data_IF_367920490944
#
_entry.id   IF_367920490944
#
_cell.length_a   1.000
_cell.length_b   1.000
_cell.length_c   1.000
_cell.angle_alpha   90.00
_cell.angle_beta   90.00
_cell.angle_gamma   90.00
#
_symmetry.space_group_name_H-M   'P 1'
#
loop_
_entity.id
_entity.type
_entity.pdbx_description
1 polymer ?
#
# COMPACT_ATOMS: atom_id res chain seq x y z
N UNK A 1 -13.75 48.64 -17.89
CA UNK A 1 -14.01 47.73 -19.08
C UNK A 1 -12.97 46.76 -18.35
N UNK A 2 -12.98 45.35 -18.01
CA UNK A 2 -11.90 44.76 -17.71
C UNK A 2 -11.43 44.05 -18.81
N UNK A 3 -9.90 43.94 -18.60
CA UNK A 3 -9.28 43.55 -19.71
C UNK A 3 -8.78 42.54 -19.21
N UNK A 4 -8.63 40.85 -20.18
CA UNK A 4 -8.15 39.66 -19.56
C UNK A 4 -6.50 40.14 -19.63
N UNK A 5 -5.60 39.71 -18.72
CA UNK A 5 -4.39 39.93 -18.63
C UNK A 5 -3.87 38.70 -18.25
N UNK A 6 -2.57 38.05 -18.95
CA UNK A 6 -1.99 36.66 -18.95
C UNK A 6 -1.30 37.03 -17.48
N UNK A 7 -1.29 35.54 -16.70
CA UNK A 7 -0.69 35.75 -15.23
C UNK A 7 -0.65 34.23 -14.41
N UNK A 8 -1.26 33.26 -15.37
CA UNK A 8 -1.47 32.06 -14.54
C UNK A 8 0.25 31.32 -14.85
N UNK A 9 1.05 31.46 -15.92
CA UNK A 9 2.27 31.15 -16.07
C UNK A 9 3.61 31.30 -15.19
N UNK A 10 3.14 32.97 -14.75
CA UNK A 10 4.39 33.35 -14.01
C UNK A 10 4.13 33.30 -12.26
N UNK A 11 2.55 32.89 -12.20
CA UNK A 11 1.86 32.72 -10.76
C UNK A 11 2.41 30.66 -10.43
N UNK A 12 2.31 30.01 -11.09
CA UNK A 12 2.83 28.68 -11.43
C UNK A 12 4.45 28.77 -11.18
N UNK A 13 5.30 29.46 -12.21
CA UNK A 13 6.83 29.25 -12.30
C UNK A 13 7.44 29.80 -10.39
N UNK A 14 6.57 31.08 -10.21
CA UNK A 14 6.88 31.77 -8.49
C UNK A 14 6.57 30.32 -7.42
N UNK A 15 5.34 29.56 -7.41
CA UNK A 15 4.69 28.79 -6.73
C UNK A 15 5.69 27.97 -6.62
N UNK A 16 6.14 27.39 -7.73
CA UNK A 16 7.72 26.21 -7.70
C UNK A 16 8.76 26.74 -6.71
N UNK A 17 9.15 28.34 -7.35
CA UNK A 17 10.71 28.58 -6.39
C UNK A 17 10.30 28.76 -5.22
N UNK A 18 8.89 28.73 -4.60
CA UNK A 18 8.62 29.14 -3.28
C UNK A 18 8.28 27.72 -2.43
N UNK A 19 8.24 26.86 -3.56
CA UNK A 19 8.20 25.58 -3.03
C UNK A 19 9.60 24.36 -2.76
N UNK A 20 10.15 25.39 -3.70
CA UNK A 20 11.82 24.91 -3.26
C UNK A 20 12.87 25.95 -2.63
N UNK A 21 12.38 26.60 -2.62
CA UNK A 21 12.63 27.75 -0.92
C UNK A 21 12.49 26.60 0.23
N UNK A 22 11.04 26.38 0.48
CA UNK A 22 10.75 26.04 1.27
C UNK A 22 11.23 24.16 1.84
N UNK A 23 11.09 23.48 0.95
CA UNK A 23 11.77 22.24 0.74
C UNK A 23 13.18 22.65 1.26
N UNK A 24 14.55 23.20 0.04
CA UNK A 24 15.36 23.75 1.18
C UNK A 24 15.76 23.60 2.65
N UNK A 25 14.82 24.61 3.47
CA UNK A 25 14.54 24.85 4.67
C UNK A 25 15.46 26.12 4.61
N UNK A 26 16.63 26.27 6.12
CA UNK A 26 17.41 27.01 6.78
C UNK A 26 18.58 26.64 6.44
N UNK A 27 19.52 27.42 5.33
CA UNK A 27 20.40 27.62 4.87
C UNK A 27 21.84 27.30 5.85
N UNK A 28 21.26 27.67 7.32
CA UNK A 28 22.53 27.46 8.39
C UNK A 28 22.89 25.51 8.32
N UNK A 29 20.99 24.87 8.32
CA UNK A 29 21.36 23.47 7.98
C UNK A 29 21.81 22.57 7.03
N UNK A 30 23.14 22.00 7.11
CA UNK A 30 23.48 20.98 6.34
C UNK A 30 22.61 20.49 5.28
N UNK A 31 22.28 20.25 3.83
CA UNK A 31 20.82 19.70 3.24
C UNK A 31 21.29 18.32 3.32
N UNK A 32 20.07 17.84 3.37
CA UNK A 32 19.57 16.48 3.32
C UNK A 32 20.13 15.94 2.09
N UNK A 33 21.05 14.84 2.41
CA UNK A 33 22.04 13.97 0.84
C UNK A 33 20.53 13.31 0.59
N UNK A 34 20.80 12.56 -0.59
CA UNK A 34 19.84 10.95 -1.02
C UNK A 34 20.15 9.84 -0.13
N UNK A 35 21.50 10.15 0.15
CA UNK A 35 22.08 8.88 0.85
C UNK A 35 22.43 8.57 2.19
N UNK A 36 21.78 9.81 3.13
CA UNK A 36 21.26 9.27 4.34
C UNK A 36 20.14 9.59 4.39
N UNK A 37 19.13 9.65 3.29
CA UNK A 37 17.81 9.29 3.80
C UNK A 37 17.68 7.85 3.11
N UNK A 38 18.33 7.19 2.07
CA UNK A 38 18.45 5.87 1.10
C UNK A 38 19.00 4.76 2.93
N UNK A 39 20.17 5.48 2.91
CA UNK A 39 20.52 4.53 4.77
C UNK A 39 20.05 4.81 6.35
N UNK A 40 19.24 5.85 6.71
CA UNK A 40 18.86 6.01 7.83
C UNK A 40 16.97 6.05 7.70
N UNK A 41 16.04 6.33 6.93
CA UNK A 41 15.19 6.30 6.56
C UNK A 41 14.88 4.78 5.77
N UNK A 42 14.87 3.92 6.30
CA UNK A 42 14.89 2.51 4.91
C UNK A 42 13.34 2.20 5.05
N UNK A 43 12.75 2.60 5.94
CA UNK A 43 10.59 2.07 6.21
C UNK A 43 10.64 2.81 5.01
N UNK A 44 10.79 4.28 4.97
CA UNK A 44 9.66 5.62 4.28
C UNK A 44 10.40 4.69 2.80
N UNK A 45 11.89 4.06 2.35
CA UNK A 45 12.36 4.24 1.21
C UNK A 45 11.29 2.75 1.08
N UNK A 46 11.55 2.23 1.54
CA UNK A 46 10.41 0.79 1.26
C UNK A 46 9.10 1.22 0.97
N UNK A 47 8.58 2.11 1.86
CA UNK A 47 7.41 2.09 1.23
C UNK A 47 6.86 2.80 -0.06
N UNK A 48 7.85 3.79 0.03
CA UNK A 48 7.97 4.78 -1.27
C UNK A 48 8.07 3.44 -2.45
N UNK A 49 8.83 2.68 -2.61
CA UNK A 49 9.44 1.81 -3.73
C UNK A 49 7.95 0.60 -3.69
N UNK A 50 7.55 0.18 -2.90
CA UNK A 50 6.53 -0.68 -2.75
C UNK A 50 5.44 -0.38 -3.54
N UNK A 51 4.63 1.03 -3.15
CA UNK A 51 4.07 1.22 -3.55
C UNK A 51 4.05 2.71 -5.07
N UNK A 52 5.00 2.99 -5.02
CA UNK A 52 5.23 3.50 -6.01
C UNK A 52 5.89 2.27 -7.13
N UNK A 53 6.09 1.27 -7.30
CA UNK A 53 5.79 -0.35 -7.55
C UNK A 53 7.48 0.07 -8.48
N UNK A 54 8.52 0.32 -8.09
CA UNK A 54 9.75 0.20 -9.03
C UNK A 54 10.73 0.17 -7.78
N UNK A 55 11.36 -1.21 -7.28
CA UNK A 55 12.88 -1.71 -6.80
C UNK A 55 13.74 -0.71 -7.08
N UNK A 56 13.89 0.86 -6.75
CA UNK A 56 15.38 1.56 -6.52
C UNK A 56 15.52 2.06 -5.25
N UNK A 57 16.33 1.66 -4.30
CA UNK A 57 16.56 2.42 -3.10
C UNK A 57 16.56 4.04 -3.35
N UNK A 58 17.77 3.78 -4.53
CA UNK A 58 17.86 5.57 -4.59
C UNK A 58 17.15 6.98 -4.96
N UNK A 59 16.39 5.83 -6.14
CA UNK A 59 15.42 6.93 -6.79
C UNK A 59 14.25 6.67 -6.01
N UNK A 60 13.81 5.93 -4.82
CA UNK A 60 12.79 6.20 -3.70
C UNK A 60 13.13 7.34 -2.80
N UNK A 61 14.25 7.51 -2.37
CA UNK A 61 15.14 8.38 -1.68
C UNK A 61 14.99 9.73 -1.82
N UNK A 62 15.48 9.77 -3.77
CA UNK A 62 15.45 10.94 -4.11
C UNK A 62 13.95 11.38 -4.28
N UNK A 63 12.62 10.38 -4.99
CA UNK A 63 11.56 10.74 -4.86
C UNK A 63 10.82 11.64 -3.61
N UNK A 64 11.55 11.02 -2.33
CA UNK A 64 10.93 11.23 -0.99
C UNK A 64 11.70 12.51 -0.33
N UNK A 65 12.95 12.70 -0.78
CA UNK A 65 13.97 14.08 -0.42
C UNK A 65 12.85 15.61 -1.86
N UNK A 66 12.43 14.51 -2.98
CA UNK A 66 12.12 15.86 -3.63
C UNK A 66 10.67 15.94 -3.12
N UNK A 67 9.87 15.24 -2.92
CA UNK A 67 8.58 15.84 -1.90
C UNK A 67 8.37 16.08 -0.92
N UNK A 68 9.75 16.88 0.30
CA UNK A 68 9.98 16.98 0.98
C UNK A 68 9.48 16.46 2.14
N UNK A 69 9.47 15.07 1.96
CA UNK A 69 9.21 14.23 3.42
C UNK A 69 7.30 13.58 2.85
N UNK A 70 6.43 14.21 1.89
CA UNK A 70 5.17 13.65 1.55
C UNK A 70 5.59 12.03 0.66
N UNK A 71 4.85 11.24 1.40
CA UNK A 71 5.05 9.87 0.77
C UNK A 71 4.04 9.67 -0.34
N UNK A 72 3.03 10.22 -0.15
CA UNK A 72 2.08 10.27 -1.76
C UNK A 72 2.30 10.73 -2.45
N UNK A 73 3.36 12.00 -2.74
CA UNK A 73 3.91 12.80 -3.56
C UNK A 73 5.20 12.00 -4.22
N UNK A 74 5.83 11.57 -3.25
CA UNK A 74 7.12 10.83 -3.41
C UNK A 74 6.73 9.27 -4.15
N UNK A 75 6.04 8.86 -3.94
CA UNK A 75 5.35 7.61 -4.46
C UNK A 75 4.66 8.29 -6.16
N UNK A 76 3.87 9.09 -6.19
CA UNK A 76 3.16 9.49 -7.44
C UNK A 76 4.75 9.86 -8.05
N UNK A 77 5.57 10.50 -7.51
CA UNK A 77 7.03 10.97 -8.85
C UNK A 77 7.59 9.58 -9.12
N UNK A 78 7.85 8.17 -8.21
CA UNK A 78 8.38 7.76 -8.92
C UNK A 78 7.44 6.38 -9.49
N UNK A 79 6.11 6.74 -9.53
CA UNK A 79 5.26 5.73 -10.39
C UNK A 79 5.27 6.48 -11.90
N UNK A 80 5.22 8.18 -11.84
CA UNK A 80 5.60 8.63 -13.28
C UNK A 80 7.06 8.82 -13.54
N UNK A 81 8.04 8.67 -12.96
CA UNK A 81 9.33 8.03 -13.58
C UNK A 81 9.15 6.60 -14.06
N UNK A 82 8.54 5.87 -13.22
CA UNK A 82 8.13 4.75 -13.99
C UNK A 82 7.97 3.97 -14.99
N UNK A 83 7.05 5.47 -15.82
CA UNK A 83 6.29 4.95 -17.09
C UNK A 83 6.93 5.71 -18.30
N UNK A 84 8.14 6.28 -17.72
CA UNK A 84 9.23 6.88 -18.34
C UNK A 84 10.45 5.82 -18.65
N UNK A 85 10.18 4.89 -18.63
CA UNK A 85 11.06 3.46 -18.39
C UNK A 85 10.46 2.71 -19.70
N UNK A 86 11.69 2.12 -20.49
CA UNK A 86 11.61 0.74 -21.03
C UNK A 86 11.36 -0.43 -20.27
N UNK A 87 10.51 -1.48 -20.91
CA UNK A 87 10.10 -2.68 -20.17
C UNK A 87 11.05 -3.38 -21.14
N UNK A 88 11.99 -3.89 -20.67
CA UNK A 88 13.31 -4.89 -21.41
C UNK A 88 12.78 -6.60 -21.46
N UNK A 89 11.89 -6.71 -20.24
CA UNK A 89 11.59 -8.47 -20.18
C UNK A 89 10.66 -8.67 -18.57
N UNK A 90 10.65 -9.89 -18.88
CA UNK A 90 10.26 -10.62 -17.40
C UNK A 90 10.84 -10.91 -16.50
N UNK A 91 10.99 -11.40 -14.83
CA UNK A 91 11.93 -11.87 -14.58
C UNK A 91 11.20 -13.61 -14.31
N UNK A 92 11.60 -14.32 -14.32
CA UNK A 92 10.98 -15.68 -13.31
C UNK A 92 10.55 -15.17 -12.49
N UNK A 93 9.85 -15.82 -11.85
CA UNK A 93 9.10 -16.00 -10.71
C UNK A 93 10.08 -16.03 -9.59
N UNK A 94 9.69 -15.44 -8.68
CA UNK A 94 11.02 -15.07 -7.70
C UNK A 94 10.53 -16.23 -6.72
N UNK A 95 11.78 -17.06 -6.27
CA UNK A 95 11.68 -17.88 -5.17
C UNK A 95 12.03 -17.81 -3.95
N UNK A 96 11.37 -17.46 -3.38
CA UNK A 96 11.32 -16.72 -1.61
C UNK A 96 11.49 -18.02 -1.08
N UNK A 97 11.63 -19.33 -1.26
CA UNK A 97 12.34 -20.49 -0.54
C UNK A 97 13.93 -20.66 -0.37
N UNK A 98 14.53 -19.98 -1.51
CA UNK A 98 16.15 -19.75 -1.29
C UNK A 98 16.37 -18.20 -0.59
N UNK A 99 15.37 -17.52 0.13
CA UNK A 99 15.55 -16.16 0.35
C UNK A 99 16.54 -15.98 1.32
N UNK A 100 17.16 -15.58 1.53
CA UNK A 100 18.40 -15.44 2.30
C UNK A 100 18.04 -14.57 3.41
N UNK A 101 17.47 -14.77 4.21
CA UNK A 101 16.59 -14.26 5.20
C UNK A 101 17.48 -13.43 6.44
N UNK A 102 16.62 -12.65 6.72
CA UNK A 102 17.53 -11.54 7.87
C UNK A 102 16.50 -11.26 8.70
N UNK A 103 15.15 -11.64 9.05
CA UNK A 103 14.16 -11.68 10.13
C UNK A 103 13.32 -13.49 9.68
N UNK A 104 12.34 -13.88 10.20
CA UNK A 104 12.08 -15.04 10.00
C UNK A 104 10.90 -15.54 11.76
N UNK A 105 9.64 -15.14 11.47
CA UNK A 105 8.77 -15.44 12.60
C UNK A 105 7.83 -16.06 12.17
N UNK A 106 7.00 -16.95 13.05
CA UNK A 106 5.90 -17.92 12.91
C UNK A 106 4.81 -17.45 14.39
N UNK A 107 3.85 -16.96 14.28
CA UNK A 107 3.03 -17.31 15.57
C UNK A 107 2.19 -19.11 15.39
N UNK A 108 2.36 -19.35 14.66
CA UNK A 108 1.65 -20.60 14.79
C UNK A 108 2.58 -22.01 15.63
N UNK A 109 3.88 -21.83 15.13
CA UNK A 109 4.47 -22.57 15.80
C UNK A 109 5.23 -21.89 17.22
N UNK A 110 5.82 -22.40 17.90
CA UNK A 110 6.40 -22.06 19.43
C UNK A 110 8.09 -22.43 18.98
N UNK A 111 8.62 -23.03 18.27
CA UNK A 111 9.65 -23.66 17.80
C UNK A 111 9.93 -24.47 16.24
N UNK A 112 10.35 -23.83 15.38
CA UNK A 112 10.57 -24.27 13.70
C UNK A 112 11.81 -24.36 12.80
N UNK A 113 11.70 -25.54 12.28
CA UNK A 113 13.05 -26.05 11.75
C UNK A 113 13.80 -24.46 11.05
N UNK A 114 14.93 -24.55 11.80
CA UNK A 114 15.62 -23.21 11.16
C UNK A 114 15.21 -22.18 12.49
N UNK A 115 14.70 -22.28 13.20
CA UNK A 115 14.34 -21.16 14.40
C UNK A 115 13.71 -20.08 14.23
N UNK A 116 13.46 -19.49 15.39
CA UNK A 116 13.04 -18.21 15.25
C UNK A 116 13.81 -16.86 14.83
N UNK A 117 13.84 -16.15 13.93
CA UNK A 117 15.01 -15.17 13.58
C UNK A 117 14.38 -13.75 13.77
N UNK A 118 14.61 -13.22 14.80
CA UNK A 118 14.29 -11.47 14.92
C UNK A 118 14.70 -10.48 14.11
N UNK A 119 15.43 -10.49 13.74
CA UNK A 119 15.96 -10.26 12.88
C UNK A 119 16.37 -8.22 13.34
N UNK A 120 16.34 -7.36 12.18
CA UNK A 120 16.29 -5.97 12.86
C UNK A 120 15.01 -5.64 12.70
N UNK A 121 14.61 -5.03 13.99
CA UNK A 121 12.65 -5.25 14.48
C UNK A 121 12.33 -3.77 15.33
N UNK A 122 11.29 -3.56 15.49
CA UNK A 122 10.77 -2.20 16.32
C UNK A 122 9.87 -3.20 17.46
N UNK A 123 9.45 -4.46 16.96
CA UNK A 123 9.03 -5.11 17.70
C UNK A 123 9.38 -5.53 19.48
N UNK A 124 9.00 -5.58 20.53
CA UNK A 124 9.22 -5.46 22.06
C UNK A 124 9.96 -4.16 22.40
N UNK A 125 10.25 -2.61 21.76
CA UNK A 125 11.02 -2.00 22.04
C UNK A 125 9.46 -1.16 23.01
N UNK A 126 10.32 -0.30 23.74
CA UNK A 126 9.49 0.42 24.32
C UNK A 126 9.38 1.81 23.64
N UNK A 127 8.16 2.22 23.23
CA UNK A 127 7.47 3.39 22.94
C UNK A 127 7.79 4.97 23.13
N UNK A 128 9.05 4.64 23.88
CA UNK A 128 9.23 6.70 24.63
C UNK A 128 10.55 7.13 23.24
N UNK A 129 10.52 8.56 23.33
CA UNK A 129 11.11 9.17 22.49
C UNK A 129 12.57 9.49 23.02
N UNK A 130 13.41 8.55 22.24
CA UNK A 130 14.42 9.08 22.17
C UNK A 130 15.70 10.23 22.28
N UNK A 131 15.64 10.78 23.35
CA UNK A 131 15.71 12.02 23.19
C UNK A 131 17.87 12.19 23.30
N UNK A 132 17.78 11.14 23.34
CA UNK A 132 19.86 11.12 22.62
C UNK A 132 20.42 11.46 21.40
N UNK A 133 19.40 11.14 20.66
CA UNK A 133 18.79 11.14 18.69
C UNK A 133 19.34 12.84 18.45
N UNK A 134 18.87 13.75 19.42
CA UNK A 134 19.24 15.02 19.22
C UNK A 134 20.30 15.34 19.26
N UNK A 135 21.32 14.75 19.75
CA UNK A 135 22.80 14.99 19.84
C UNK A 135 23.35 14.65 18.71
N UNK A 136 24.46 15.18 17.87
CA UNK A 136 25.45 15.42 16.98
C UNK A 136 26.51 13.88 17.46
N UNK A 137 26.66 14.01 18.86
CA UNK A 137 27.32 13.15 19.17
C UNK A 137 27.53 11.46 18.61
N UNK A 138 28.64 11.14 17.46
CA UNK A 138 28.34 10.12 17.00
C UNK A 138 28.22 9.26 18.35
N UNK A 139 27.20 8.94 18.42
CA UNK A 139 27.31 7.39 18.85
C UNK A 139 27.85 6.02 18.55
N UNK A 140 28.52 5.17 19.63
CA UNK A 140 29.56 3.86 19.36
C UNK A 140 28.56 3.45 18.44
N UNK A 141 29.29 3.35 17.22
CA UNK A 141 29.05 2.52 16.08
C UNK A 141 28.00 1.38 16.62
N UNK A 142 26.80 0.96 16.94
CA UNK A 142 26.26 -0.21 16.98
C UNK A 142 26.65 -1.40 16.51
N UNK A 143 27.30 -2.12 17.59
CA UNK A 143 28.40 -3.52 17.30
C UNK A 143 27.72 -4.43 17.59
N UNK A 144 26.46 -4.41 16.36
CA UNK A 144 26.12 -5.88 15.98
C UNK A 144 26.90 -7.23 16.29
N UNK A 145 26.57 -8.03 17.03
CA UNK A 145 27.94 -9.40 17.25
C UNK A 145 27.03 -10.32 15.96
N UNK A 146 28.28 -9.51 14.70
CA UNK A 146 27.83 -10.71 13.46
C UNK A 146 27.95 -11.97 13.70
N UNK A 147 28.70 -12.51 14.82
CA UNK A 147 29.17 -13.95 15.05
C UNK A 147 27.86 -14.67 15.87
N UNK A 148 26.88 -13.76 16.82
CA UNK A 148 25.76 -13.82 16.96
C UNK A 148 24.46 -13.88 16.15
N UNK A 149 24.29 -13.33 15.07
CA UNK A 149 23.58 -12.82 13.93
C UNK A 149 23.72 -13.63 13.11
N UNK A 150 22.78 -14.56 13.16
CA UNK A 150 22.98 -16.41 12.62
C UNK A 150 23.72 -16.34 11.23
N UNK A 151 25.17 -16.37 10.86
CA UNK A 151 26.10 -16.63 9.90
C UNK A 151 26.04 -17.45 9.35
N UNK A 152 25.14 -18.14 9.47
CA UNK A 152 25.16 -19.77 8.96
C UNK A 152 23.35 -20.37 8.75
N UNK A 153 22.67 -19.55 7.97
CA UNK A 153 21.38 -20.17 7.45
C UNK A 153 21.25 -20.37 6.23
N UNK A 154 22.49 -20.83 5.42
CA UNK A 154 21.98 -21.26 4.35
C UNK A 154 21.69 -22.07 3.98
N UNK A 155 21.26 -22.96 4.34
CA UNK A 155 20.24 -24.06 4.87
C UNK A 155 18.81 -23.46 4.02
N UNK A 156 18.31 -24.55 2.94
CA UNK A 156 17.17 -24.30 2.45
C UNK A 156 15.42 -24.70 4.03
N UNK A 157 15.59 -23.35 4.44
CA UNK A 157 14.63 -23.43 5.75
C UNK A 157 13.33 -23.43 4.77
N UNK A 158 12.39 -25.07 5.06
CA UNK A 158 11.24 -25.21 4.79
C UNK A 158 10.49 -23.85 5.45
N UNK A 159 8.97 -23.67 4.57
CA UNK A 159 8.20 -22.96 4.61
C UNK A 159 7.18 -23.32 5.90
N UNK A 160 5.91 -22.71 7.06
CA UNK A 160 5.48 -23.26 7.44
C UNK A 160 4.47 -23.22 7.00
N UNK A 161 4.05 -23.45 6.15
CA UNK A 161 3.16 -23.51 5.11
C UNK A 161 3.42 -25.10 4.63
N UNK A 162 4.36 -25.30 4.55
CA UNK A 162 4.80 -26.78 3.55
C UNK A 162 4.66 -27.57 4.57
N UNK A 163 4.38 -27.18 6.03
CA UNK A 163 4.40 -28.65 6.73
C UNK A 163 3.02 -28.54 7.63
N UNK A 164 2.22 -27.80 7.34
CA UNK A 164 0.67 -27.63 7.24
C UNK A 164 0.07 -28.61 5.62
N UNK A 165 0.61 -27.97 4.72
CA UNK A 165 0.08 -28.81 3.41
C UNK A 165 0.70 -30.24 3.18
N UNK A 166 1.28 -30.32 3.98
CA UNK A 166 1.81 -32.07 4.04
C UNK A 166 1.08 -32.45 5.05
N UNK A 167 0.57 -32.54 5.75
CA UNK A 167 -0.49 -33.31 7.00
C UNK A 167 -1.60 -32.84 6.57
N UNK A 168 -2.13 -32.05 4.89
CA UNK A 168 -3.57 -31.93 4.70
C UNK A 168 -3.71 -31.39 5.21
N UNK A 169 -3.67 -30.22 6.17
CA UNK A 169 -4.27 -29.14 7.22
C UNK A 169 -4.51 -27.80 6.71
N UNK A 170 -3.85 -27.65 5.25
CA UNK A 170 -3.81 -26.54 4.86
C UNK A 170 -4.13 -26.88 3.26
N UNK A 171 -5.02 -25.76 2.56
CA UNK A 171 -5.29 -25.43 0.99
C UNK A 171 -3.87 -25.31 0.43
N UNK A 172 -3.70 -26.37 -0.94
CA UNK A 172 -2.32 -26.53 -1.59
C UNK A 172 -2.92 -25.11 -2.32
N UNK A 173 -1.49 -24.68 -2.42
CA UNK A 173 -1.81 -23.47 -3.75
C UNK A 173 -0.84 -24.16 -4.83
N UNK A 174 -1.83 -24.70 -6.14
CA UNK A 174 -1.43 -25.54 -7.04
C UNK A 174 -0.39 -24.66 -7.58
N UNK A 175 0.80 -24.79 -8.32
CA UNK A 175 1.56 -24.58 -9.02
C UNK A 175 0.64 -24.39 -10.50
N UNK A 176 0.29 -23.06 -10.79
CA UNK A 176 -0.31 -22.46 -12.05
C UNK A 176 1.35 -22.87 -13.13
N UNK A 177 0.73 -23.52 -14.22
CA UNK A 177 1.92 -23.96 -15.37
C UNK A 177 2.52 -22.95 -15.58
N UNK A 178 4.08 -22.75 -15.69
CA UNK A 178 4.94 -21.56 -16.20
C UNK A 178 4.38 -20.81 -17.27
N UNK A 179 3.75 -21.50 -18.10
CA UNK A 179 2.90 -20.82 -19.37
C UNK A 179 1.64 -19.82 -18.94
N UNK A 180 0.73 -20.17 -17.84
CA UNK A 180 -0.01 -19.44 -17.60
C UNK A 180 -0.11 -17.74 -17.94
N UNK A 181 -0.62 -17.11 -18.16
CA UNK A 181 -0.62 -15.73 -18.51
C UNK A 181 -0.88 -14.57 -17.28
N UNK A 182 0.04 -14.13 -16.90
CA UNK A 182 -0.85 -13.41 -15.53
C UNK A 182 -0.89 -11.84 -15.71
N UNK A 183 -2.25 -11.93 -15.39
CA UNK A 183 -2.78 -10.64 -15.75
C UNK A 183 -1.48 -9.29 -15.31
N UNK A 184 -1.62 -8.45 -15.97
CA UNK A 184 -1.02 -6.87 -15.96
C UNK A 184 -1.99 -5.77 -15.10
N UNK A 185 -2.01 -5.02 -14.27
CA UNK A 185 -2.74 -4.07 -14.13
C UNK A 185 -2.30 -2.34 -14.87
N UNK A 186 -0.84 -3.09 -14.96
CA UNK A 186 0.53 -1.64 -15.60
C UNK A 186 -0.40 -1.48 -17.06
N UNK A 187 -1.10 -2.58 -17.96
CA UNK A 187 -1.27 -2.39 -19.34
C UNK A 187 -2.46 -2.76 -19.70
N UNK A 188 -3.38 -3.68 -18.73
CA UNK A 188 -4.90 -3.44 -18.78
C UNK A 188 -5.47 -3.44 -17.68
N UNK A 189 -6.46 -2.52 -18.27
CA UNK A 189 -7.31 -1.87 -16.99
C UNK A 189 -8.19 -2.85 -16.42
N UNK A 190 -8.64 -2.48 -14.51
CA UNK A 190 -9.56 -3.33 -13.55
C UNK A 190 -10.51 -3.83 -14.43
N UNK A 191 -10.67 -4.88 -14.44
CA UNK A 191 -12.07 -5.60 -14.34
C UNK A 191 -12.57 -6.84 -13.15
N UNK A 192 -13.82 -6.22 -13.12
CA UNK A 192 -14.43 -6.94 -11.55
C UNK A 192 -15.59 -7.68 -12.29
N UNK A 193 -15.04 -9.31 -11.87
CA UNK A 193 -14.76 -10.01 -10.71
C UNK A 193 -13.30 -9.80 -11.30
N UNK A 194 -11.99 -9.89 -10.43
CA UNK A 194 -11.08 -9.95 -10.61
C UNK A 194 -10.26 -11.13 -10.50
N UNK A 195 -9.64 -11.83 -11.26
CA UNK A 195 -8.41 -12.64 -10.86
C UNK A 195 -7.53 -12.55 -9.61
N UNK A 196 -7.00 -13.31 -8.63
CA UNK A 196 -6.38 -13.54 -7.64
C UNK A 196 -4.79 -12.83 -7.88
N UNK A 197 -4.53 -12.76 -9.32
CA UNK A 197 -3.11 -12.64 -9.63
C UNK A 197 -3.78 -11.26 -9.90
N UNK A 198 -4.23 -10.42 -10.60
CA UNK A 198 -4.48 -8.97 -10.34
C UNK A 198 -4.85 -8.46 -9.61
N UNK A 199 -5.75 -8.89 -8.07
CA UNK A 199 -6.11 -8.71 -7.11
C UNK A 199 -4.76 -8.39 -5.97
N UNK A 200 -3.51 -9.44 -5.87
CA UNK A 200 -2.65 -9.36 -5.51
C UNK A 200 -1.95 -8.17 -6.05
N UNK A 201 -1.90 -7.95 -7.31
CA UNK A 201 -0.64 -7.03 -8.06
C UNK A 201 -1.23 -5.35 -7.72
N UNK A 202 -2.59 -5.15 -7.46
CA UNK A 202 -3.20 -3.90 -7.06
C UNK A 202 -3.04 -3.94 -5.57
N UNK A 203 -3.77 -4.92 -4.58
CA UNK A 203 -2.77 -5.22 -3.61
C UNK A 203 -1.43 -4.29 -2.83
N UNK A 204 -0.80 -4.93 -3.35
CA UNK A 204 0.89 -4.83 -3.64
C UNK A 204 0.67 -3.05 -4.28
N UNK A 205 0.53 -2.07 -5.13
CA UNK A 205 0.31 -1.01 -5.28
C UNK A 205 -0.46 -0.32 -4.11
N UNK A 206 -1.59 -0.44 -3.36
CA UNK A 206 -2.15 0.19 -2.70
C UNK A 206 -1.68 0.67 -0.98
N UNK A 207 -2.46 1.82 -0.72
CA UNK A 207 -2.03 2.44 0.26
C UNK A 207 -1.88 1.49 1.54
N UNK A 208 -0.81 1.75 2.11
CA UNK A 208 -0.59 1.18 3.34
C UNK A 208 -1.94 1.05 4.25
N UNK A 209 -2.03 2.59 4.51
CA UNK A 209 -2.88 2.86 5.48
C UNK A 209 -3.92 2.21 5.35
N UNK A 210 -5.11 2.73 4.17
CA UNK A 210 -5.96 1.83 3.98
C UNK A 210 -5.82 0.45 3.70
N UNK A 211 -5.33 -0.51 3.49
CA UNK A 211 -5.26 -2.01 3.63
C UNK A 211 -5.31 -2.06 4.95
N UNK A 212 -4.11 -0.99 5.62
CA UNK A 212 -4.30 -1.60 7.41
C UNK A 212 -5.56 -0.85 8.14
N UNK A 213 -6.26 -0.45 7.36
CA UNK A 213 -7.58 -0.12 8.20
C UNK A 213 -8.60 -1.37 7.53
N UNK A 214 -8.82 -1.83 6.26
CA UNK A 214 -9.40 -2.77 5.99
C UNK A 214 -8.98 -3.77 6.86
N UNK A 215 -7.59 -4.55 6.81
CA UNK A 215 -7.60 -5.60 7.68
C UNK A 215 -7.92 -5.00 9.49
N UNK A 216 -7.51 -4.05 9.84
CA UNK A 216 -7.72 -4.26 11.10
C UNK A 216 -9.45 -4.27 11.25
N UNK A 217 -10.35 -4.12 10.66
CA UNK A 217 -11.86 -4.33 10.52
C UNK A 217 -12.16 -5.41 10.42
N UNK A 218 -11.07 -6.22 9.69
CA UNK A 218 -11.73 -7.75 9.34
C UNK A 218 -11.78 -8.52 11.12
N UNK A 219 -10.66 -7.71 11.76
CA UNK A 219 -10.19 -8.09 12.88
C UNK A 219 -10.90 -8.31 13.80
N UNK A 220 -11.34 -6.86 13.49
CA UNK A 220 -12.48 -6.47 14.75
C UNK A 220 -14.44 -6.92 14.36
N UNK A 221 -14.26 -7.92 13.40
CA UNK A 221 -15.76 -8.41 13.35
C UNK A 221 -16.03 -8.28 11.68
N UNK A 222 -15.85 -7.26 10.91
CA UNK A 222 -17.07 -6.79 9.96
C UNK A 222 -15.78 -7.64 8.64
N UNK A 223 -16.30 -9.23 8.67
CA UNK A 223 -15.66 -10.23 7.50
C UNK A 223 -14.76 -11.17 8.30
N UNK A 224 -15.24 -11.60 9.16
CA UNK A 224 -14.47 -12.39 10.37
C UNK A 224 -13.51 -13.68 9.24
N UNK A 225 -12.19 -13.37 9.50
CA UNK A 225 -11.38 -14.10 8.96
C UNK A 225 -10.11 -14.08 9.95
N UNK A 226 -10.39 -15.32 11.43
CA UNK A 226 -9.60 -14.82 12.25
C UNK A 226 -8.21 -15.33 11.64
N UNK A 227 -7.39 -14.76 11.64
CA UNK A 227 -5.88 -15.02 10.76
C UNK A 227 -4.38 -14.91 11.87
N UNK A 228 -4.13 -15.83 11.60
CA UNK A 228 -2.87 -16.25 12.60
C UNK A 228 -1.70 -15.72 11.41
N UNK A 229 -0.55 -15.16 11.71
CA UNK A 229 0.42 -15.40 10.92
C UNK A 229 1.27 -16.71 11.15
N UNK A 230 1.27 -17.66 9.78
CA UNK A 230 1.51 -18.56 9.58
C UNK A 230 3.72 -18.27 9.67
N UNK A 231 3.83 -17.38 8.82
CA UNK A 231 5.29 -17.22 9.08
C UNK A 231 5.40 -15.74 8.07
N UNK A 232 6.28 -14.91 8.34
CA UNK A 232 6.56 -13.27 8.08
C UNK A 232 8.27 -14.00 7.82
N UNK A 233 9.01 -13.52 6.65
CA UNK A 233 10.38 -13.74 5.93
C UNK A 233 10.48 -12.25 5.48
N UNK A 234 11.96 -11.83 5.96
CA UNK A 234 12.63 -10.82 5.38
C UNK A 234 13.81 -11.29 5.19
N UNK A 235 14.17 -10.84 3.96
CA UNK A 235 15.62 -10.89 3.47
C UNK A 235 15.66 -11.02 1.73
N UNK A 236 16.82 -10.77 0.76
CA UNK A 236 16.96 -11.23 -0.39
C UNK A 236 16.48 -12.08 -1.22
N UNK A 237 16.36 -12.22 -2.12
CA UNK A 237 15.80 -13.13 -3.16
C UNK A 237 16.72 -12.72 -4.22
N UNK A 238 16.97 -13.12 -5.15
CA UNK A 238 17.84 -13.17 -6.93
C UNK A 238 16.32 -13.16 -7.55
N UNK A 239 17.03 -12.23 -8.63
CA UNK A 239 16.04 -12.01 -9.94
C UNK A 239 16.68 -12.72 -10.93
N UNK A 240 15.72 -13.28 -11.34
CA UNK A 240 16.54 -13.91 -12.67
C UNK A 240 15.58 -13.83 -13.99
N UNK A 241 16.59 -13.74 -15.00
CA UNK A 241 15.71 -13.50 -16.49
C UNK A 241 15.92 -14.15 -16.97
N UNK A 242 15.36 -14.79 -18.59
CA UNK A 242 15.50 -15.73 -19.49
C UNK A 242 16.31 -14.31 -21.09
N UNK A 243 17.53 -14.06 -21.02
CA UNK A 243 16.92 -13.09 -22.12
C UNK A 243 17.29 -14.40 -23.16
N UNK A 244 16.07 -13.44 -24.67
CA UNK A 244 16.52 -14.32 -25.52
C UNK A 244 17.83 -14.58 -26.76
N UNK A 245 18.71 -13.69 -26.22
CA UNK A 245 20.20 -14.05 -26.76
C UNK A 245 20.75 -14.97 -26.19
N UNK A 246 20.28 -15.67 -25.23
CA UNK A 246 21.08 -16.50 -24.06
C UNK A 246 20.32 -17.79 -24.49
N UNK A 247 19.19 -17.74 -24.23
CA UNK A 247 17.97 -18.92 -23.95
C UNK A 247 18.29 -19.35 -22.60
N UNK A 248 19.23 -19.12 -21.96
CA UNK A 248 19.32 -19.87 -20.22
C UNK A 248 18.98 -18.64 -19.38
N UNK A 249 18.69 -18.90 -18.07
CA UNK A 249 18.48 -17.85 -16.96
C UNK A 249 19.88 -17.32 -16.53
N UNK A 250 19.65 -16.28 -16.11
CA UNK A 250 21.42 -15.62 -15.37
C UNK A 250 20.26 -14.64 -14.72
N UNK A 251 21.28 -14.46 -13.06
CA UNK A 251 20.83 -13.69 -12.10
C UNK A 251 21.51 -12.12 -12.21
N UNK A 252 20.36 -11.56 -12.04
CA UNK A 252 21.08 -9.71 -12.47
C UNK A 252 20.86 -9.04 -11.47
N UNK A 253 20.77 -9.45 -9.94
CA UNK A 253 20.88 -9.39 -8.52
C UNK A 253 19.47 -10.00 -7.80
N UNK A 254 19.82 -9.12 -6.54
CA UNK A 254 19.27 -9.25 -5.49
C UNK A 254 17.88 -8.22 -5.16
N UNK A 255 16.51 -8.44 -4.38
CA UNK A 255 15.87 -7.48 -4.04
C UNK A 255 15.77 -7.80 -2.71
N UNK A 256 15.72 -7.08 -1.48
CA UNK A 256 14.66 -6.91 -0.78
C UNK A 256 13.48 -7.16 -0.27
N UNK A 257 12.87 -8.31 0.03
CA UNK A 257 11.03 -9.00 0.14
C UNK A 257 11.41 -9.10 1.61
N UNK A 258 9.76 -8.58 2.20
CA UNK A 258 8.79 -9.24 3.13
C UNK A 258 8.45 -9.80 2.07
N UNK A 259 7.67 -11.28 2.87
CA UNK A 259 6.45 -12.64 2.43
C UNK A 259 6.21 -12.39 3.78
N UNK A 260 4.57 -12.45 3.56
CA UNK A 260 3.56 -12.72 4.67
C UNK A 260 3.12 -14.05 4.42
N UNK A 261 2.55 -14.92 5.19
CA UNK A 261 1.09 -16.00 5.01
C UNK A 261 0.93 -16.03 6.12
N UNK A 262 -0.79 -15.23 6.32
CA UNK A 262 -1.31 -16.03 7.09
C UNK A 262 -2.01 -17.24 6.86
N UNK A 263 -2.31 -18.05 7.88
CA UNK A 263 -3.60 -19.35 8.15
C UNK A 263 -4.56 -18.67 8.41
N UNK A 264 -5.42 -18.69 7.98
CA UNK A 264 -6.99 -18.35 8.56
C UNK A 264 -7.91 -19.67 8.49
N UNK A 265 -9.46 -19.36 9.33
CA UNK A 265 -9.66 -20.40 9.57
C UNK A 265 -10.71 -21.42 8.71
N UNK A 266 -10.63 -22.61 9.24
CA UNK A 266 -10.71 -23.39 7.90
C UNK A 266 -11.97 -23.69 7.83
N UNK A 267 -12.26 -24.01 6.58
CA UNK A 267 -13.56 -24.61 5.91
C UNK A 267 -13.45 -26.10 5.40
N UNK A 268 -14.68 -27.04 5.67
CA UNK A 268 -14.75 -28.16 5.28
C UNK A 268 -16.33 -28.54 4.38
N UNK A 269 -16.23 -29.11 3.80
CA UNK A 269 -17.42 -29.61 3.11
C UNK A 269 -17.91 -31.29 3.15
N UNK A 270 -18.73 -31.64 2.97
CA UNK A 270 -19.73 -33.03 2.92
C UNK A 270 -18.68 -33.81 1.74
N UNK A 271 -17.89 -33.28 0.87
CA UNK A 271 -17.09 -33.91 -0.05
C UNK A 271 -15.71 -33.35 0.37
N UNK A 272 -15.33 -32.39 1.18
CA UNK A 272 -13.74 -32.08 1.06
C UNK A 272 -13.45 -31.85 2.66
N UNK A 273 -12.85 -32.67 3.27
CA UNK A 273 -11.96 -32.72 4.64
C UNK A 273 -11.84 -31.03 5.00
N UNK A 274 -12.11 -30.70 6.42
CA UNK A 274 -11.82 -29.36 6.77
C UNK A 274 -10.16 -29.01 6.60
N UNK A 275 -9.99 -27.83 6.07
CA UNK A 275 -9.00 -27.23 5.70
C UNK A 275 -8.56 -25.82 6.14
N UNK A 276 -7.51 -25.37 6.81
CA UNK A 276 -7.11 -24.06 6.61
C UNK A 276 -7.53 -22.97 5.41
N UNK A 277 -8.05 -21.86 5.04
CA UNK A 277 -7.41 -21.57 4.30
C UNK A 277 -5.95 -20.59 4.88
N UNK A 278 -6.09 -19.93 3.44
CA UNK A 278 -4.30 -18.73 3.71
C UNK A 278 -5.08 -17.64 2.66
N UNK A 279 -3.91 -16.52 3.28
CA UNK A 279 -3.86 -14.91 2.36
C UNK A 279 -2.59 -15.05 2.12
N UNK A 280 -2.23 -14.00 1.09
CA UNK A 280 -0.56 -13.64 1.13
C UNK A 280 -0.29 -13.05 0.93
N UNK A 281 0.68 -11.72 1.21
CA UNK A 281 1.34 -10.47 1.04
C UNK A 281 2.92 -10.92 0.45
N UNK A 282 3.07 -9.60 -0.23
CA UNK A 282 4.64 -9.67 -1.08
C UNK A 282 4.46 -8.32 -1.47
N UNK A 283 5.94 -7.49 -0.37
CA UNK A 283 6.42 -5.75 -0.62
C UNK A 283 8.23 -5.92 -0.56
N UNK A 284 8.26 -4.99 -1.19
CA UNK A 284 9.52 -4.56 -1.73
C UNK A 284 10.61 -4.22 0.16
N UNK A 285 11.37 -4.48 0.42
CA UNK A 285 11.77 -4.16 2.15
C UNK A 285 11.64 -4.61 2.83
N UNK A 286 11.31 -3.78 4.06
CA UNK A 286 10.98 -4.23 5.28
C UNK A 286 9.71 -3.98 6.08
N UNK A 287 8.56 -4.16 4.96
CA UNK A 287 7.38 -3.51 5.16
C UNK A 287 6.17 -4.58 5.61
N UNK A 288 6.75 -5.31 6.83
CA UNK A 288 5.92 -6.04 7.68
C UNK A 288 4.43 -6.04 7.20
N UNK A 289 3.83 -4.58 8.13
CA UNK A 289 2.45 -4.03 7.95
C UNK A 289 1.50 -4.10 7.34
N UNK A 290 2.46 -3.75 5.94
CA UNK A 290 1.76 -3.53 4.91
C UNK A 290 1.45 -5.21 4.33
N UNK A 291 2.58 -6.22 4.55
CA UNK A 291 2.69 -7.14 3.92
C UNK A 291 1.74 -8.15 4.35
N UNK A 292 1.55 -8.21 5.88
CA UNK A 292 0.43 -8.67 6.77
C UNK A 292 -1.00 -7.76 6.23
N UNK A 293 -1.07 -6.90 6.30
CA UNK A 293 -2.65 -6.14 5.85
C UNK A 293 -2.95 -6.88 4.50
N UNK A 294 -2.04 -6.96 3.32
CA UNK A 294 -2.70 -7.45 1.90
C UNK A 294 -2.69 -9.07 2.21
N UNK A 295 -1.72 -9.97 3.15
CA UNK A 295 -2.41 -10.92 3.11
C UNK A 295 -3.97 -11.32 3.75
N UNK A 296 -4.17 -10.35 5.07
CA UNK A 296 -5.66 -10.29 5.20
C UNK A 296 -6.77 -10.08 4.63
N UNK A 297 -6.46 -8.54 3.43
CA UNK A 297 -7.10 -8.64 2.36
C UNK A 297 -7.17 -9.35 1.06
N UNK A 298 -6.37 -10.30 1.01
CA UNK A 298 -6.16 -11.29 0.02
C UNK A 298 -7.45 -12.36 0.84
N UNK A 299 -7.01 -12.53 1.56
CA UNK A 299 -7.90 -13.87 2.04
C UNK A 299 -9.48 -12.97 2.12
N UNK A 300 -9.44 -12.37 2.53
CA UNK A 300 -11.04 -11.15 2.31
C UNK A 300 -11.45 -11.42 1.42
N UNK A 301 -10.90 -10.93 -0.01
CA UNK A 301 -11.20 -10.94 -1.66
C UNK A 301 -11.58 -12.43 -1.87
N UNK A 302 -10.94 -13.32 -1.34
CA UNK A 302 -11.43 -14.81 -1.52
C UNK A 302 -12.55 -15.13 -1.06
N UNK A 303 -13.46 -14.90 -0.99
CA UNK A 303 -14.94 -14.83 -0.58
C UNK A 303 -15.62 -15.06 -1.40
N UNK A 304 -15.77 -15.29 -2.51
CA UNK A 304 -16.13 -15.76 -3.79
C UNK A 304 -16.10 -17.12 -3.93
N UNK A 305 -13.92 -17.70 -4.24
CA UNK A 305 -14.05 -18.63 -4.36
C UNK A 305 -13.36 -19.38 -2.60
N UNK A 306 -14.22 -18.81 -2.02
CA UNK A 306 -14.24 -19.57 -0.50
C UNK A 306 -16.07 -19.68 -0.38
N UNK A 307 -16.96 -19.18 -1.50
CA UNK A 307 -18.38 -19.34 -1.29
C UNK A 307 -18.90 -18.89 0.35
N UNK A 308 -18.34 -17.81 0.44
CA UNK A 308 -18.77 -16.93 1.79
C UNK A 308 -19.65 -15.80 1.41
N UNK A 309 -20.46 -15.06 2.20
CA UNK A 309 -20.88 -13.98 2.01
C UNK A 309 -20.06 -13.11 1.91
N UNK A 310 -20.32 -11.83 1.59
CA UNK A 310 -19.37 -10.48 1.09
C UNK A 310 -20.43 -9.39 1.95
N UNK A 311 -20.38 -9.64 2.91
CA UNK A 311 -21.06 -8.58 4.08
C UNK A 311 -19.93 -7.10 4.69
N UNK A 312 -19.28 -7.54 4.31
CA UNK A 312 -17.95 -6.03 4.55
C UNK A 312 -17.01 -5.69 3.95
N UNK A 313 -16.93 -4.41 4.36
CA UNK A 313 -16.35 -3.66 2.74
C UNK A 313 -14.98 -3.80 2.50
N UNK A 314 -14.15 -4.91 3.52
CA UNK A 314 -13.14 -5.48 3.15
C UNK A 314 -12.90 -6.77 2.61
N UNK A 315 -13.97 -7.49 1.88
CA UNK A 315 -14.52 -8.48 1.11
C UNK A 315 -15.65 -7.80 -0.20
N UNK A 316 -15.65 -6.68 -0.29
CA UNK A 316 -16.33 -6.27 -1.35
C UNK A 316 -14.97 -5.76 -2.55
N UNK A 317 -14.91 -6.70 -3.37
CA UNK A 317 -14.12 -6.56 -4.79
C UNK A 317 -13.69 -5.18 -5.25
N UNK A 318 -14.78 -4.50 -5.69
CA UNK A 318 -14.95 -3.11 -6.15
C UNK A 318 -14.64 -2.35 -5.16
N UNK A 319 -14.97 -2.09 -4.29
CA UNK A 319 -14.60 -1.04 -3.10
C UNK A 319 -13.44 -1.08 -2.76
N UNK A 320 -12.68 -2.16 -2.57
CA UNK A 320 -11.54 -2.77 -2.04
C UNK A 320 -10.27 -2.07 -3.12
N UNK A 321 -10.78 -2.43 -4.14
CA UNK A 321 -9.73 -2.59 -5.89
C UNK A 321 -9.57 -1.03 -6.30
N UNK A 322 -10.66 -0.23 -6.49
CA UNK A 322 -11.02 0.71 -6.53
C UNK A 322 -10.63 2.00 -5.87
N UNK A 323 -10.55 1.64 -4.35
CA UNK A 323 -9.88 2.29 -3.58
C UNK A 323 -9.00 2.56 -3.07
N UNK A 324 -8.13 1.33 -3.02
CA UNK A 324 -6.56 1.41 -2.83
C UNK A 324 -5.57 1.79 -3.02
N UNK A 325 -5.40 2.65 -4.74
CA UNK A 325 -4.07 3.11 -5.14
C UNK A 325 -4.18 4.76 -4.78
N UNK A 326 -2.85 5.13 -3.72
CA UNK A 326 -3.35 6.77 -3.77
C UNK A 326 -2.75 7.57 -4.46
N UNK A 327 -2.50 7.18 -5.30
CA UNK A 327 -2.20 7.68 -6.56
C UNK A 327 -3.21 8.84 -7.34
N UNK A 328 -4.07 7.63 -7.53
CA UNK A 328 -5.46 7.45 -8.37
C UNK A 328 -6.00 8.65 -6.98
N UNK A 329 -6.52 7.61 -5.45
CA UNK A 329 -7.27 8.60 -4.56
C UNK A 329 -6.70 10.17 -4.11
N UNK A 330 -5.43 10.60 -4.16
CA UNK A 330 -5.04 11.23 -3.82
C UNK A 330 -4.99 12.33 -5.25
N UNK A 331 -4.77 11.81 -6.48
CA UNK A 331 -5.00 13.02 -7.63
C UNK A 331 -6.51 13.39 -7.53
N UNK A 332 -7.34 12.75 -7.77
CA UNK A 332 -9.04 12.98 -7.56
C UNK A 332 -9.59 13.50 -6.25
N UNK A 333 -9.11 13.17 -5.61
CA UNK A 333 -9.34 14.49 -4.05
C UNK A 333 -8.75 15.67 -3.94
N UNK A 334 -7.65 15.98 -4.69
CA UNK A 334 -6.38 17.21 -4.76
C UNK A 334 -6.96 17.68 -6.07
N UNK A 335 -7.81 17.31 -7.05
CA UNK A 335 -8.47 18.47 -8.25
C UNK A 335 -9.21 18.84 -7.87
N UNK A 336 -9.97 18.72 -6.54
CA UNK A 336 -11.01 20.12 -6.23
C UNK A 336 -9.85 21.40 -5.89
N UNK A 337 -8.91 21.31 -5.86
CA UNK A 337 -8.18 22.54 -5.87
C UNK A 337 -8.41 23.31 -7.12
N UNK A 338 -8.48 22.84 -8.30
CA UNK A 338 -9.12 23.75 -9.62
C UNK A 338 -10.00 24.28 -9.76
N UNK A 339 -10.07 25.15 -10.99
CA UNK A 339 -10.92 25.99 -10.98
C UNK A 339 -12.55 24.89 -11.23
N UNK A 340 -13.43 24.82 -10.39
CA UNK A 340 -14.76 24.57 -10.74
C UNK A 340 -15.82 25.47 -10.47
N UNK A 341 -15.41 26.53 -11.04
CA UNK A 341 -16.26 27.76 -10.86
C UNK A 341 -17.60 28.27 -11.96
N UNK A 342 -17.24 27.07 -13.25
CA UNK A 342 -18.41 27.46 -14.11
C UNK A 342 -19.39 26.34 -13.43
N UNK A 343 -19.46 25.19 -12.87
CA UNK A 343 -19.89 24.01 -12.61
C UNK A 343 -21.08 25.02 -10.94
N UNK A 344 -20.20 25.61 -10.62
CA UNK A 344 -20.53 25.55 -9.16
C UNK A 344 -21.35 26.95 -9.58
N UNK A 345 -21.34 27.88 -10.78
CA UNK A 345 -22.50 28.82 -11.26
C UNK A 345 -23.51 28.05 -11.65
N UNK A 346 -23.50 27.04 -12.08
CA UNK A 346 -24.85 26.10 -12.51
C UNK A 346 -25.78 25.87 -11.57
N UNK A 347 -24.96 25.32 -10.32
CA UNK A 347 -25.42 25.02 -8.54
C UNK A 347 -26.02 25.89 -8.22
N UNK A 348 -25.45 27.40 -8.24
CA UNK A 348 -25.89 28.81 -7.75
C UNK A 348 -27.62 29.22 -8.04
N UNK A 349 -27.32 29.45 -9.54
CA UNK A 349 -27.95 29.35 -10.31
C UNK A 349 -29.51 28.64 -9.82
N UNK A 350 -29.51 27.06 -9.85
CA UNK A 350 -30.52 26.88 -9.82
C UNK A 350 -30.98 26.80 -8.05
N UNK A 351 -30.24 27.16 -6.91
CA UNK A 351 -29.99 27.19 -5.63
C UNK A 351 -31.18 28.32 -5.72
N UNK A 352 -30.78 29.59 -6.29
CA UNK A 352 -31.29 31.06 -6.30
C UNK A 352 -32.80 31.03 -7.36
N UNK A 353 -32.77 29.70 -8.22
CA UNK A 353 -34.33 29.51 -8.50
C UNK A 353 -35.12 28.75 -7.55
N UNK A 354 -34.55 27.89 -6.62
CA UNK A 354 -35.55 27.33 -5.66
C UNK A 354 -35.92 28.09 -4.48
N UNK A 355 -34.76 29.24 -4.34
CA UNK A 355 -35.44 30.42 -2.93
C UNK A 355 -36.01 30.97 -3.75
N UNK A 356 -36.13 31.51 -5.11
CA UNK A 356 -37.02 32.58 -5.14
C UNK A 356 -38.75 31.53 -5.58
N UNK A 357 -38.60 30.59 -5.83
CA UNK A 357 -39.80 29.39 -5.92
C UNK A 357 -40.74 29.35 -4.01
N UNK A 358 -39.45 29.39 -3.19
CA UNK A 358 -40.19 29.44 -2.39
C UNK A 358 -40.59 30.66 -1.26
N UNK A 359 -39.90 31.82 -1.63
CA UNK A 359 -40.63 32.81 -1.23
C UNK A 359 -41.84 33.07 -2.04
N UNK A 360 -41.92 33.07 -3.49
CA UNK A 360 -42.97 33.60 -3.49
C UNK A 360 -44.32 32.81 -3.04
N UNK A 361 -44.00 31.11 -2.86
CA UNK A 361 -44.89 30.53 -1.93
C UNK A 361 -45.26 30.84 -0.72
N UNK A 362 -44.56 31.27 0.18
CA UNK A 362 -44.46 32.23 1.33
C UNK A 362 -45.54 33.12 1.54
N UNK A 363 -45.11 34.43 0.34
CA UNK A 363 -45.96 34.96 0.04
C UNK A 363 -47.18 35.40 -0.15
N UNK A 364 -47.44 34.11 -1.49
CA UNK A 364 -48.83 33.74 -1.41
C UNK A 364 -49.42 32.97 -0.58
N UNK A 365 -48.90 32.45 0.52
CA UNK A 365 -49.67 31.85 2.13
C UNK A 365 -49.65 33.00 3.09
N UNK A 366 -48.97 33.79 3.02
CA UNK A 366 -49.53 34.74 3.76
C UNK A 366 -50.69 35.98 3.31
N UNK A 367 -50.73 35.90 1.71
CA UNK A 367 -51.75 36.40 1.06
C UNK A 367 -52.96 35.60 1.28
N UNK A 368 -53.47 34.27 1.81
CA UNK A 368 -54.51 33.51 1.96
C UNK A 368 -55.15 33.35 3.22
N UNK A 369 -54.14 33.59 3.86
CA UNK A 369 -54.28 33.43 5.32
C UNK A 369 -54.35 34.76 6.26
N UNK A 370 -54.90 35.66 6.13
CA UNK A 370 -54.55 37.15 6.64
C UNK A 370 -54.95 36.37 8.58
N UNK A 371 -55.93 35.72 8.77
CA UNK A 371 -56.56 35.69 10.17
C UNK A 371 -55.53 35.32 10.94
N UNK A 372 -54.75 34.89 10.63
CA UNK A 372 -53.24 33.96 11.55
C UNK A 372 -52.18 34.67 12.34
N UNK A 373 -52.44 36.48 11.81
CA UNK A 373 -51.42 36.97 12.56
C UNK A 373 -52.15 38.19 12.78
N UNK A 374 -53.15 38.06 14.07
CA UNK A 374 -53.73 38.86 14.41
C UNK A 374 -53.16 39.90 15.13
N UNK A 375 -53.23 41.35 14.57
CA UNK A 375 -53.29 42.52 14.81
C UNK A 375 -54.19 42.73 15.85
N UNK A 376 -53.45 42.83 17.14
CA UNK A 376 -54.51 43.26 18.53
C UNK A 376 -54.19 44.69 18.36
N UNK A 377 -55.57 45.66 18.04
CA UNK A 377 -55.89 46.29 18.18
C UNK A 377 -55.84 46.78 19.33
N UNK A 378 -55.27 47.98 19.70
CA UNK A 378 -55.87 48.81 21.11
C UNK A 378 -55.30 50.32 20.55
#
# INVERSE_FOLDING_TARGET
MYVAVKGGEQAIANAHLLLEEKRRGDLSVLEMTVGQIQNQLPLVVARVMAEGSLYDPELAALAFKQASGDLIEAVFLLRAFRNTLTRFGYSRPLDTSCMHLRRRISATFKDLPGGQILGPTYDYTHRLLDFSLLSDNAAEEPQANADEIGSGLTENIPRVTGFLSREGLIEEENADDDSDAVGDLTRQPLQIPAARDLRLQNLARGDEGFLLSLAYSTQRGFGKNHPFVGEIRIGRVAVEIVPEELGFAIDIGEIMVTECQMVNQFKGSQTQAPTFTRGYGLCFGACERKAMSMAVVDRALRCRELDEACDAPAQDEEFVLSHSDNVEASGFVEHLKLPHYVDFQSEMSLIRNLRGRFDKKEEAKCFIDPEKHGINKT
#
